data_IF_544457222409
#
_entry.id   IF_544457222409
#
_cell.length_a   1.000
_cell.length_b   1.000
_cell.length_c   1.000
_cell.angle_alpha   90.00
_cell.angle_beta   90.00
_cell.angle_gamma   90.00
#
_symmetry.space_group_name_H-M   'P 1'
#
loop_
_entity.id
_entity.type
_entity.pdbx_description
1 polymer ?
#
# COMPACT_ATOMS: atom_id res chain seq x y z
N UNK A 1 -2.36 -9.33 -13.54
CA UNK A 1 -1.64 -8.98 -12.35
C UNK A 1 -3.62 -8.81 -11.50
N UNK A 2 -3.66 -9.50 -10.00
CA UNK A 2 -4.71 -9.29 -9.48
C UNK A 2 -3.96 -7.97 -8.46
N UNK A 3 -5.00 -7.09 -8.20
CA UNK A 3 -4.74 -5.88 -7.23
C UNK A 3 -5.86 -5.96 -6.20
N UNK A 4 -5.52 -5.70 -5.02
CA UNK A 4 -6.25 -5.50 -3.78
C UNK A 4 -5.82 -4.86 -2.64
N UNK A 5 -5.77 -3.39 -2.35
CA UNK A 5 -5.19 -2.25 -1.54
C UNK A 5 -5.70 -2.85 -0.35
N UNK A 6 -4.38 -2.44 0.34
CA UNK A 6 -4.96 -2.31 2.30
C UNK A 6 -5.24 -0.70 2.37
N UNK A 7 -4.74 0.15 1.51
CA UNK A 7 -4.88 1.59 1.63
C UNK A 7 -4.11 2.18 3.00
N UNK A 8 -4.10 1.69 3.79
CA UNK A 8 -3.62 2.22 5.07
C UNK A 8 -2.87 1.17 6.26
N UNK A 9 -2.32 1.86 7.56
CA UNK A 9 -1.86 0.90 8.14
C UNK A 9 -3.04 0.39 8.76
N UNK A 10 -2.80 -0.54 9.78
CA UNK A 10 -3.65 -1.69 10.94
C UNK A 10 -4.22 -0.75 11.93
N UNK A 11 -4.00 0.36 12.13
CA UNK A 11 -4.37 1.08 13.57
C UNK A 11 -5.34 1.99 12.62
N UNK A 12 -5.17 2.78 12.10
CA UNK A 12 -5.90 3.67 10.39
C UNK A 12 -6.61 2.97 9.85
N UNK A 13 -6.89 2.34 9.65
CA UNK A 13 -7.80 1.17 8.75
C UNK A 13 -9.35 1.36 9.43
N UNK A 14 -9.67 1.18 10.50
CA UNK A 14 -11.29 1.41 10.84
C UNK A 14 -11.58 3.06 11.00
N UNK A 15 -10.21 4.11 10.88
CA UNK A 15 -10.98 5.73 10.54
C UNK A 15 -11.17 6.02 9.06
N UNK A 16 -9.94 5.27 7.77
CA UNK A 16 -9.96 5.33 6.46
C UNK A 16 -10.75 4.66 5.81
N UNK A 17 -11.15 3.68 6.34
CA UNK A 17 -12.05 2.74 5.60
C UNK A 17 -13.14 1.84 6.29
N UNK A 18 -14.29 2.75 5.96
CA UNK A 18 -15.70 2.55 6.55
C UNK A 18 -16.11 0.72 5.71
N UNK A 19 -16.01 -0.04 6.74
CA UNK A 19 -16.53 -1.13 6.36
C UNK A 19 -15.09 -2.42 6.00
N UNK A 20 -13.87 -1.79 5.81
CA UNK A 20 -13.11 -2.61 5.22
C UNK A 20 -12.20 -3.16 6.71
N UNK A 21 -11.68 -4.35 6.70
CA UNK A 21 -10.76 -4.93 8.02
C UNK A 21 -9.38 -5.07 7.34
N UNK A 22 -8.52 -5.05 8.03
CA UNK A 22 -7.02 -5.17 7.48
C UNK A 22 -6.74 -6.32 7.58
N UNK A 23 -6.80 -7.31 8.18
CA UNK A 23 -7.10 -8.54 8.04
C UNK A 23 -7.18 -9.32 6.94
N UNK A 24 -8.55 -8.88 6.69
CA UNK A 24 -9.32 -9.31 5.75
C UNK A 24 -8.88 -8.72 3.95
N UNK A 25 -8.26 -7.74 4.13
CA UNK A 25 -7.66 -7.37 2.79
C UNK A 25 -6.49 -8.15 2.91
N UNK A 26 -5.83 -8.40 3.78
CA UNK A 26 -4.29 -9.73 3.40
C UNK A 26 -5.04 -10.54 3.20
N UNK A 27 -5.98 -11.03 3.61
CA UNK A 27 -6.93 -12.82 3.21
C UNK A 27 -6.88 -12.51 1.94
N UNK A 28 -7.61 -11.82 1.42
CA UNK A 28 -7.90 -11.65 -0.21
C UNK A 28 -6.79 -11.47 -1.28
N UNK A 29 -5.49 -11.55 -0.86
CA UNK A 29 -4.07 -11.24 -1.29
C UNK A 29 -3.74 -13.00 -1.08
N UNK A 30 -3.86 -13.39 -0.25
CA UNK A 30 -3.60 -14.42 0.49
C UNK A 30 -4.47 -16.08 -0.28
N UNK A 31 -5.46 -15.46 -0.23
CA UNK A 31 -6.53 -16.43 -1.56
C UNK A 31 -5.86 -16.48 -2.70
N UNK A 32 -5.70 -15.15 -2.92
CA UNK A 32 -5.22 -15.17 -4.79
C UNK A 32 -3.75 -16.33 -4.82
N UNK A 33 -2.61 -16.22 -3.93
CA UNK A 33 -1.64 -16.98 -3.96
C UNK A 33 -2.21 -18.60 -3.73
N UNK A 34 -3.00 -19.01 -2.71
CA UNK A 34 -3.14 -20.34 -2.61
C UNK A 34 -3.82 -20.70 -3.62
N UNK A 35 -4.84 -19.98 -4.60
CA UNK A 35 -6.01 -20.63 -5.87
C UNK A 35 -4.59 -20.71 -7.37
N UNK A 36 -3.76 -19.72 -7.06
CA UNK A 36 -3.10 -19.59 -8.21
C UNK A 36 -1.67 -18.70 -7.64
N UNK A 37 -0.51 -19.93 -7.30
CA UNK A 37 0.89 -18.85 -7.26
C UNK A 37 1.43 -18.32 -8.00
N UNK A 38 0.92 -18.54 -9.60
CA UNK A 38 1.76 -17.72 -10.78
C UNK A 38 1.18 -16.82 -11.05
N UNK A 39 -0.03 -16.19 -10.04
CA UNK A 39 -0.65 -14.87 -10.71
C UNK A 39 0.26 -13.90 -9.98
N UNK A 40 0.62 -12.94 -10.32
CA UNK A 40 0.70 -11.53 -9.76
C UNK A 40 0.05 -10.87 -8.90
N UNK A 41 0.55 -10.47 -7.60
CA UNK A 41 -0.44 -9.90 -6.29
C UNK A 41 0.20 -8.81 -6.39
N UNK A 42 -0.64 -7.62 -6.00
CA UNK A 42 -0.13 -6.03 -6.28
C UNK A 42 -1.09 -5.49 -4.78
N UNK A 43 -0.76 -4.25 -4.12
CA UNK A 43 -1.10 -3.89 -3.18
C UNK A 43 -0.95 -2.59 -2.76
N UNK A 44 -1.55 -1.56 -2.29
CA UNK A 44 -1.60 -0.08 -2.32
C UNK A 44 -1.63 0.11 -0.77
N UNK A 45 -1.03 1.66 -0.54
CA UNK A 45 -0.68 2.49 0.74
C UNK A 45 -0.94 3.88 0.29
N UNK A 46 -1.73 4.66 0.83
CA UNK A 46 -1.94 6.13 0.91
C UNK A 46 -1.11 6.54 2.34
N UNK A 47 0.00 7.47 2.10
CA UNK A 47 0.39 8.18 3.33
C UNK A 47 -0.09 9.80 3.15
N UNK A 48 0.01 10.40 4.53
CA UNK A 48 -0.70 11.18 4.63
C UNK A 48 -1.34 11.25 5.52
N UNK A 49 -2.36 9.91 6.04
CA UNK A 49 -3.58 10.03 6.73
C UNK A 49 -3.11 9.94 8.14
N UNK A 50 -1.67 10.01 9.07
CA UNK A 50 -1.09 10.36 9.81
C UNK A 50 -0.45 8.85 10.72
N UNK A 51 -0.20 7.87 9.37
CA UNK A 51 0.57 6.79 9.46
C UNK A 51 2.19 7.25 10.09
N UNK A 52 3.09 6.47 10.93
CA UNK A 52 4.07 6.25 10.52
C UNK A 52 5.28 5.74 9.92
N UNK A 53 6.81 5.58 10.06
CA UNK A 53 7.08 5.11 9.61
C UNK A 53 7.29 3.48 9.88
N UNK A 54 7.04 3.23 11.06
CA UNK A 54 7.48 1.81 11.82
C UNK A 54 6.21 0.92 11.08
N UNK A 55 4.97 2.01 11.59
CA UNK A 55 3.48 1.35 11.06
C UNK A 55 3.49 0.74 9.48
N UNK A 56 4.52 1.78 8.38
CA UNK A 56 4.51 0.72 6.71
C UNK A 56 5.37 0.19 7.15
N UNK A 57 6.37 0.39 7.84
CA UNK A 57 7.64 -1.17 7.49
C UNK A 57 6.83 -2.43 8.32
N UNK A 58 5.85 -2.17 9.49
CA UNK A 58 4.72 -3.37 9.69
C UNK A 58 3.61 -3.80 8.46
N UNK A 59 3.16 -2.51 7.67
CA UNK A 59 2.48 -2.82 6.50
C UNK A 59 3.03 -4.16 5.16
N UNK A 60 4.14 -3.32 5.10
CA UNK A 60 4.85 -3.71 4.46
C UNK A 60 5.00 -5.55 4.84
N UNK A 61 5.56 -5.89 5.88
CA UNK A 61 5.70 -7.02 6.33
C UNK A 61 4.63 -8.11 6.22
N UNK A 62 3.80 -7.17 6.70
CA UNK A 62 2.36 -8.33 6.98
C UNK A 62 2.19 -8.73 5.03
N UNK A 63 2.22 -7.42 3.96
CA UNK A 63 2.14 -7.93 2.72
C UNK A 63 2.86 -9.15 2.10
N UNK A 64 4.20 -9.01 2.85
CA UNK A 64 5.09 -10.27 2.59
C UNK A 64 4.94 -11.14 3.06
N UNK A 65 4.29 -11.07 3.93
CA UNK A 65 4.20 -12.33 4.99
C UNK A 65 2.78 -13.32 3.82
N UNK A 66 1.75 -12.37 2.86
CA UNK A 66 0.54 -13.28 2.37
C UNK A 66 1.76 -13.24 0.77
N UNK A 67 2.68 -12.86 0.47
CA UNK A 67 3.60 -12.92 -0.59
C UNK A 67 3.12 -12.28 -1.53
N UNK A 68 2.39 -10.87 -1.13
CA UNK A 68 2.42 -9.63 -2.07
C UNK A 68 3.34 -9.29 -2.99
N UNK A 69 3.35 -9.26 -4.02
CA UNK A 69 4.83 -9.24 -5.07
C UNK A 69 4.99 -7.89 -5.40
N UNK A 70 3.94 -7.22 -5.24
CA UNK A 70 4.00 -5.83 -6.09
C UNK A 70 3.16 -4.70 -5.03
N UNK A 71 4.35 -3.39 -4.49
CA UNK A 71 3.32 -1.97 -3.78
C UNK A 71 3.69 -1.02 -4.57
N UNK A 72 2.65 -0.40 -4.66
CA UNK A 72 2.00 0.96 -4.72
C UNK A 72 2.02 2.33 -3.46
N UNK A 73 3.84 3.50 -3.17
CA UNK A 73 2.70 4.16 -2.15
C UNK A 73 2.59 5.13 -2.89
N UNK A 74 1.86 6.06 -2.39
CA UNK A 74 1.00 7.40 -3.23
C UNK A 74 0.97 8.44 -2.02
N UNK A 75 0.62 9.53 -2.21
CA UNK A 75 0.51 10.93 -1.35
C UNK A 75 -1.34 10.34 -1.72
N UNK A 76 -1.87 10.73 0.11
CA UNK A 76 -3.19 10.46 -0.34
C UNK A 76 -3.50 12.21 -0.18
N UNK A 77 -4.33 12.49 -1.24
CA UNK A 77 -4.92 13.84 -1.50
C UNK A 77 -6.23 13.98 -1.41
N UNK A 78 -6.62 14.35 -0.01
CA UNK A 78 -8.07 14.69 -0.02
C UNK A 78 -9.08 15.10 -1.12
N UNK A 79 -10.13 14.71 -0.99
CA UNK A 79 -10.72 14.83 -1.85
C UNK A 79 -11.46 16.25 -2.12
N UNK A 80 -12.56 16.42 -0.88
CA UNK A 80 -13.01 17.61 -0.26
C UNK A 80 -12.27 17.83 1.28
N UNK A 81 -13.23 18.97 1.68
CA UNK A 81 -13.39 19.12 2.84
C UNK A 81 -14.31 18.41 3.99
N UNK A 82 -14.92 17.43 3.70
CA UNK A 82 -15.88 16.60 3.80
C UNK A 82 -14.86 14.93 4.16
N UNK A 83 -13.70 14.86 3.79
CA UNK A 83 -12.89 13.74 3.55
C UNK A 83 -11.86 14.24 4.78
N UNK A 84 -10.95 13.42 5.22
CA UNK A 84 -10.16 13.19 6.45
C UNK A 84 -9.06 14.43 6.23
N UNK A 85 -8.76 15.22 6.53
CA UNK A 85 -7.47 15.96 6.84
C UNK A 85 -6.17 15.37 6.70
N UNK A 86 -5.45 15.77 5.51
CA UNK A 86 -4.34 15.35 5.10
C UNK A 86 -3.43 15.67 6.66
N UNK A 87 -2.53 14.54 7.01
CA UNK A 87 -1.40 14.77 8.24
C UNK A 87 -0.12 15.27 7.59
N UNK A 88 0.26 14.89 6.43
CA UNK A 88 1.60 15.04 6.47
C UNK A 88 1.58 14.99 4.78
N UNK A 89 2.20 15.87 4.50
CA UNK A 89 2.76 15.57 2.82
C UNK A 89 4.18 15.35 3.12
N UNK A 90 4.22 14.10 2.66
CA UNK A 90 5.93 13.38 2.56
C UNK A 90 6.47 13.83 1.22
N UNK A 91 7.90 13.88 1.45
CA UNK A 91 8.68 14.41 0.84
C UNK A 91 8.79 13.26 -0.45
N UNK A 92 9.67 13.77 -1.91
CA UNK A 92 10.15 12.95 -2.68
C UNK A 92 11.14 12.18 -2.33
N UNK A 93 12.39 12.64 -1.29
CA UNK A 93 13.18 11.85 -0.90
C UNK A 93 12.09 10.60 0.20
N UNK A 94 11.53 10.81 1.16
CA UNK A 94 10.85 9.84 1.78
C UNK A 94 10.41 9.33 1.33
N UNK A 95 9.78 9.52 0.08
CA UNK A 95 9.11 8.11 -0.71
C UNK A 95 10.20 7.05 -1.17
N UNK A 96 11.51 7.75 -1.44
CA UNK A 96 12.46 7.16 -2.17
C UNK A 96 12.95 6.11 -0.87
N UNK A 97 13.18 6.68 0.38
CA UNK A 97 13.24 5.85 1.08
C UNK A 97 12.55 4.21 1.58
N UNK A 98 11.14 4.97 1.87
CA UNK A 98 10.06 3.79 1.61
C UNK A 98 10.17 2.80 0.45
N UNK A 99 10.39 3.51 -0.71
CA UNK A 99 10.75 2.36 -2.08
C UNK A 99 12.18 1.69 -1.91
N UNK A 100 13.14 2.44 -1.22
CA UNK A 100 14.23 1.18 -0.82
C UNK A 100 13.94 0.26 0.18
N UNK A 101 13.40 0.55 0.95
CA UNK A 101 12.59 -0.29 2.04
C UNK A 101 12.03 -1.73 1.63
N UNK A 102 11.05 -1.10 0.56
CA UNK A 102 10.18 -2.38 0.28
C UNK A 102 11.11 -2.91 -1.04
N UNK A 103 11.99 -2.91 -1.45
CA UNK A 103 12.81 -3.09 -2.97
C UNK A 103 13.49 -4.67 -1.85
N UNK A 104 14.18 -3.79 -0.55
CA UNK A 104 15.55 -4.83 0.32
C UNK A 104 13.96 -5.95 1.08
N UNK A 105 12.85 -5.78 1.44
CA UNK A 105 11.97 -6.58 1.93
C UNK A 105 11.92 -7.17 0.58
N UNK A 106 11.85 -7.44 -0.43
CA UNK A 106 11.87 -8.23 -1.39
C UNK A 106 10.32 -7.95 -2.49
N UNK A 107 10.29 -7.19 -2.41
CA UNK A 107 9.11 -6.94 -3.42
C UNK A 107 9.15 -6.58 -4.69
N UNK A 108 9.29 -7.18 -5.79
CA UNK A 108 9.91 -7.48 -7.25
C UNK A 108 9.30 -5.81 -8.02
N UNK A 109 8.43 -5.44 -7.35
CA UNK A 109 7.89 -4.16 -8.07
C UNK A 109 7.38 -3.03 -7.49
N UNK A 110 8.07 -2.01 -7.15
CA UNK A 110 7.81 -0.67 -6.44
C UNK A 110 7.53 0.74 -6.96
N UNK A 111 6.12 1.25 -6.86
CA UNK A 111 6.38 2.69 -7.58
C UNK A 111 5.85 3.28 -5.99
N UNK A 112 6.84 4.50 -5.82
CA UNK A 112 6.73 5.25 -4.85
C UNK A 112 6.61 6.65 -5.46
N UNK A 113 5.72 7.51 -5.07
CA UNK A 113 5.93 8.96 -5.10
C UNK A 113 4.57 9.73 -4.76
N UNK A 114 4.90 11.09 -5.11
CA UNK A 114 3.53 11.81 -4.57
C UNK A 114 2.00 11.19 -5.17
N UNK A 115 2.32 11.19 -6.64
CA UNK A 115 1.11 11.26 -7.77
C UNK A 115 1.35 9.49 -7.94
N UNK A 116 1.44 8.88 -7.36
CA UNK A 116 1.97 7.85 -7.80
C UNK A 116 0.04 6.62 -7.32
N UNK A 117 -0.82 6.07 -7.91
CA UNK A 117 -1.77 5.41 -7.91
C UNK A 117 -1.70 4.11 -7.87
N UNK A 118 -2.74 3.27 -7.71
CA UNK A 118 -3.13 1.60 -7.99
C UNK A 118 -2.55 1.03 -9.84
N UNK A 119 -3.36 1.87 -10.43
CA UNK A 119 -3.08 1.98 -11.98
C UNK A 119 -2.31 2.59 -12.43
N UNK A 120 -1.40 4.04 -11.88
CA UNK A 120 -0.23 4.29 -12.76
C UNK A 120 1.32 3.75 -13.04
N UNK A 121 0.88 3.32 -14.23
CA UNK A 121 2.28 2.77 -15.18
C UNK A 121 1.77 1.14 -15.14
N UNK A 122 0.41 0.94 -14.92
CA UNK A 122 0.58 -0.16 -14.37
C UNK A 122 0.15 -1.72 -15.96
N UNK A 123 0.26 -1.15 -17.01
CA UNK A 123 0.88 -1.74 -18.34
C UNK A 123 2.49 -1.16 -18.89
N UNK A 124 3.20 -0.06 -18.08
CA UNK A 124 4.37 -0.65 -18.39
C UNK A 124 5.26 -1.47 -17.48
N UNK A 125 5.04 -3.33 -17.96
CA UNK A 125 5.48 -4.35 -17.29
C UNK A 125 6.98 -4.36 -18.51
#
# INVERSE_FOLDING_TARGET
CFNHNVETVRRLTPTVRRGAKYDRSLAVLATVKELNHQIPTKSGVMVGHGETIEELIETMADLRSVKCDRLTIGQYMRPSLEHLPVQKYWTPAEFTELSNIAQEMGFNHVRSGPLVRSSYHAGEE
#
